data_IF_142812498236
#
_entry.id   IF_142812498236
#
_cell.length_a   1.000
_cell.length_b   1.000
_cell.length_c   1.000
_cell.angle_alpha   90.00
_cell.angle_beta   90.00
_cell.angle_gamma   90.00
#
_symmetry.space_group_name_H-M   'P 1'
#
loop_
_entity.id
_entity.type
_entity.pdbx_description
1 polymer ?
#
# COMPACT_ATOMS: atom_id res chain seq x y z
N UNK A 1 -6.22 15.01 -30.51
CA UNK A 1 -7.75 14.60 -30.39
C UNK A 1 -8.16 13.54 -29.93
N UNK A 2 -8.53 13.41 -28.43
CA UNK A 2 -9.16 12.06 -27.73
C UNK A 2 -7.99 10.82 -28.00
N UNK A 3 -7.10 10.50 -26.68
CA UNK A 3 -7.74 9.32 -26.17
C UNK A 3 -7.25 9.31 -24.23
N UNK A 4 -8.57 10.11 -23.87
CA UNK A 4 -8.29 10.56 -22.26
C UNK A 4 -8.75 9.21 -21.60
N UNK A 5 -8.05 7.70 -21.79
CA UNK A 5 -8.18 6.80 -21.27
C UNK A 5 -7.35 5.91 -20.11
N UNK A 6 -6.32 6.45 -19.97
CA UNK A 6 -5.68 5.24 -18.53
C UNK A 6 -5.79 6.41 -18.00
N UNK A 7 -6.93 5.85 -16.83
CA UNK A 7 -7.39 6.18 -15.68
C UNK A 7 -6.19 5.50 -13.90
N UNK A 8 -5.17 6.50 -14.17
CA UNK A 8 -3.99 6.49 -13.31
C UNK A 8 -4.76 6.26 -11.80
N UNK A 9 -4.27 5.32 -11.25
CA UNK A 9 -5.05 4.58 -9.97
C UNK A 9 -4.35 4.64 -8.66
N UNK A 10 -4.62 5.38 -7.29
CA UNK A 10 -3.80 5.11 -6.70
C UNK A 10 -4.08 3.46 -5.52
N UNK A 11 -2.88 2.71 -5.76
CA UNK A 11 -3.52 0.96 -5.36
C UNK A 11 -3.53 0.82 -3.46
N UNK A 12 -4.41 0.35 -3.17
CA UNK A 12 -4.88 -0.34 -1.58
C UNK A 12 -4.79 -1.72 -1.58
N UNK A 13 -3.16 -1.64 -0.54
CA UNK A 13 -3.61 -3.43 -0.13
C UNK A 13 -3.96 -3.93 0.96
N UNK A 14 -5.72 -4.04 0.83
CA UNK A 14 -5.83 -4.62 2.21
C UNK A 14 -5.70 -5.78 2.84
N UNK A 15 -5.01 -5.90 4.29
CA UNK A 15 -4.67 -6.96 4.83
C UNK A 15 -5.34 -7.40 6.03
N UNK A 16 -5.29 -8.85 6.17
CA UNK A 16 -6.71 -9.99 7.15
C UNK A 16 -5.85 -10.87 7.93
N UNK A 17 -5.76 -10.39 9.58
CA UNK A 17 -5.26 -11.33 10.30
C UNK A 17 -6.18 -12.82 10.30
N UNK A 18 -5.92 -14.11 9.76
CA UNK A 18 -7.21 -15.06 10.49
C UNK A 18 -7.17 -15.62 11.44
N UNK A 19 -8.34 -15.06 12.13
CA UNK A 19 -8.95 -16.16 13.62
C UNK A 19 -10.15 -16.85 13.18
N UNK A 20 -9.82 -17.91 12.19
CA UNK A 20 -11.05 -19.21 12.47
C UNK A 20 -10.69 -19.66 10.48
N UNK A 21 -10.22 -20.90 11.18
CA UNK A 21 -10.15 -22.40 10.23
C UNK A 21 -10.37 -21.99 8.60
N UNK A 22 -10.75 -21.02 7.71
CA UNK A 22 -10.35 -20.48 6.00
C UNK A 22 -9.51 -20.72 5.78
N UNK A 23 -8.76 -21.47 5.13
CA UNK A 23 -7.43 -21.90 4.73
C UNK A 23 -7.61 -20.66 3.27
N UNK A 24 -8.92 -20.04 3.01
CA UNK A 24 -8.60 -19.09 1.84
C UNK A 24 -8.99 -17.53 1.61
N UNK A 25 -8.59 -16.81 0.84
CA UNK A 25 -9.27 -15.22 0.99
C UNK A 25 -10.44 -15.19 0.14
N UNK A 26 -11.26 -14.34 0.81
CA UNK A 26 -12.30 -14.05 -0.16
C UNK A 26 -12.09 -14.08 -1.57
N UNK A 27 -13.09 -13.72 -2.29
CA UNK A 27 -13.05 -13.80 -3.47
C UNK A 27 -12.44 -12.28 -4.03
N UNK A 28 -11.69 -12.26 -4.79
CA UNK A 28 -11.19 -11.25 -5.47
C UNK A 28 -9.65 -10.65 -5.16
N UNK A 29 -9.57 -11.18 -3.65
CA UNK A 29 -8.27 -11.60 -2.56
C UNK A 29 -7.11 -12.31 -3.50
N UNK A 30 -5.95 -11.62 -3.68
CA UNK A 30 -4.54 -12.45 -3.88
C UNK A 30 -4.20 -13.15 -2.46
N UNK A 31 -3.36 -14.54 -2.07
CA UNK A 31 -2.82 -15.16 -1.03
C UNK A 31 -1.15 -15.15 -1.33
N UNK A 32 -0.89 -14.52 -0.10
CA UNK A 32 0.89 -14.13 0.22
C UNK A 32 0.96 -14.62 1.43
N UNK A 33 1.70 -16.30 1.33
CA UNK A 33 1.69 -16.84 2.66
C UNK A 33 0.80 -16.71 3.56
N UNK A 34 -0.14 -16.48 5.11
CA UNK A 34 -1.10 -16.31 5.70
C UNK A 34 -1.65 -15.25 5.35
N UNK A 35 -1.72 -14.13 4.27
CA UNK A 35 -2.21 -13.09 4.55
C UNK A 35 -2.81 -12.71 2.88
N UNK A 36 -4.16 -12.27 2.96
CA UNK A 36 -4.63 -11.71 1.97
C UNK A 36 -4.66 -10.64 1.43
N UNK A 37 -4.42 -10.32 0.73
CA UNK A 37 -4.37 -8.48 -0.61
C UNK A 37 -4.96 -8.27 -1.26
N UNK A 38 -5.68 -7.05 -1.34
CA UNK A 38 -6.74 -6.90 -2.08
C UNK A 38 -6.39 -5.46 -3.36
N UNK A 39 -6.35 -5.51 -4.15
CA UNK A 39 -5.95 -4.48 -5.46
C UNK A 39 -7.13 -3.98 -5.88
N UNK A 40 -6.84 -2.40 -5.25
CA UNK A 40 -8.16 -1.57 -5.38
C UNK A 40 -7.67 -0.14 -6.64
N UNK A 41 -8.21 -0.72 -7.55
CA UNK A 41 -7.68 0.22 -8.78
C UNK A 41 -8.60 1.56 -8.70
N UNK A 42 -8.55 2.68 -7.97
CA UNK A 42 -9.35 3.91 -7.73
C UNK A 42 -7.78 4.96 -7.37
N UNK A 43 -8.24 6.06 -7.77
CA UNK A 43 -7.58 7.37 -7.46
C UNK A 43 -7.95 7.98 -5.97
N UNK A 44 -6.79 7.53 -4.92
CA UNK A 44 -7.55 8.02 -4.16
C UNK A 44 -6.19 8.53 -3.11
N UNK A 45 -6.65 9.44 -2.25
CA UNK A 45 -5.64 10.32 -0.96
C UNK A 45 -5.07 8.81 0.22
N UNK A 46 -4.00 8.96 0.60
CA UNK A 46 -3.74 8.12 1.47
C UNK A 46 -5.14 7.84 2.51
N UNK A 47 -5.71 8.92 3.15
CA UNK A 47 -6.29 9.00 4.12
C UNK A 47 -8.02 8.25 3.69
N UNK A 48 -8.47 8.53 2.52
CA UNK A 48 -9.34 7.65 1.93
C UNK A 48 -8.95 6.40 1.43
N UNK A 49 -8.14 6.10 0.27
CA UNK A 49 -7.34 4.41 0.81
C UNK A 49 -7.33 3.66 1.74
N UNK A 50 -7.02 4.46 3.18
CA UNK A 50 -7.15 3.37 3.98
C UNK A 50 -8.34 3.70 5.03
N UNK A 51 -9.33 4.48 4.69
CA UNK A 51 -11.02 4.21 5.33
C UNK A 51 -11.66 3.22 4.04
N UNK A 52 -11.18 3.11 2.82
CA UNK A 52 -11.66 2.31 1.91
C UNK A 52 -11.56 0.89 2.42
N UNK A 53 -9.87 0.72 2.53
CA UNK A 53 -9.89 -0.30 3.33
C UNK A 53 -10.57 -1.02 4.87
N UNK A 54 -10.91 -0.24 5.69
CA UNK A 54 -11.30 -0.20 6.69
C UNK A 54 -13.12 -0.94 6.14
N UNK A 55 -13.40 -0.34 5.50
CA UNK A 55 -14.71 -0.53 4.97
C UNK A 55 -14.54 -1.92 4.05
N UNK A 56 -13.56 -2.49 3.93
CA UNK A 56 -13.20 -3.77 3.33
C UNK A 56 -12.84 -4.79 4.51
N UNK A 57 -13.16 -4.52 5.74
CA UNK A 57 -12.32 -5.09 7.25
C UNK A 57 -11.01 -5.60 6.67
N UNK A 58 -10.15 -4.89 6.01
CA UNK A 58 -8.21 -5.04 6.38
C UNK A 58 -8.12 -3.22 6.47
N UNK A 59 -6.94 -3.46 6.40
CA UNK A 59 -6.44 -2.05 6.41
C UNK A 59 -5.14 -2.13 4.99
N UNK A 60 -4.56 -0.86 4.50
CA UNK A 60 -3.49 -0.35 3.94
C UNK A 60 -2.57 -1.46 4.71
N UNK A 61 -1.79 -2.36 3.18
CA UNK A 61 -0.81 -3.11 3.87
C UNK A 61 0.52 -2.84 4.54
N UNK A 62 1.01 -3.40 5.55
CA UNK A 62 2.65 -3.56 5.66
C UNK A 62 3.21 -4.41 4.68
N UNK A 63 4.24 -3.90 5.06
CA UNK A 63 5.32 -4.79 4.12
C UNK A 63 6.28 -5.27 5.09
N UNK A 64 6.29 -6.66 5.11
CA UNK A 64 6.54 -7.74 6.60
C UNK A 64 8.09 -8.45 5.72
N UNK A 65 8.46 -8.62 4.61
CA UNK A 65 9.36 -8.99 3.39
C UNK A 65 10.08 -8.47 2.34
N UNK A 66 11.33 -8.75 2.46
CA UNK A 66 11.44 -8.36 0.75
C UNK A 66 10.59 -9.11 -0.49
N UNK A 67 10.10 -10.94 0.01
CA UNK A 67 9.04 -11.14 -1.08
C UNK A 67 7.97 -10.67 -0.82
N UNK A 68 7.53 -10.59 0.41
CA UNK A 68 6.47 -9.54 -0.08
C UNK A 68 6.24 -8.31 -0.58
N UNK A 69 7.16 -7.48 -0.22
CA UNK A 69 7.30 -6.25 -1.02
C UNK A 69 7.15 -6.48 -2.59
N UNK A 70 7.91 -7.58 -3.03
CA UNK A 70 8.29 -7.74 -5.05
C UNK A 70 7.19 -8.70 -4.87
N UNK A 71 6.67 -9.09 -3.95
CA UNK A 71 4.66 -9.68 -4.77
C UNK A 71 3.73 -8.64 -5.00
N UNK A 72 3.68 -7.47 -3.77
CA UNK A 72 2.87 -6.04 -3.85
C UNK A 72 3.46 -5.18 -4.94
N UNK A 73 4.73 -5.40 -5.43
CA UNK A 73 4.91 -4.80 -6.83
C UNK A 73 4.04 -5.64 -8.02
N UNK A 74 4.13 -7.10 -8.07
CA UNK A 74 4.05 -8.26 -8.98
C UNK A 74 2.32 -7.54 -8.97
N UNK A 75 1.97 -7.66 -7.80
CA UNK A 75 0.01 -7.23 -8.16
C UNK A 75 -0.23 -5.97 -7.88
N UNK A 76 0.77 -5.04 -8.36
CA UNK A 76 0.59 -3.52 -8.98
C UNK A 76 0.58 -3.50 -9.92
N UNK A 77 1.74 -4.27 -11.34
CA UNK A 77 2.17 -4.44 -12.29
C UNK A 77 0.77 -5.13 -12.85
N UNK A 78 0.60 -6.32 -12.59
CA UNK A 78 -0.56 -6.78 -13.20
C UNK A 78 -1.36 -6.24 -13.24
N UNK A 79 -1.86 -5.16 -12.28
CA UNK A 79 -2.95 -4.42 -12.15
C UNK A 79 -3.27 -2.89 -13.22
N UNK A 80 -2.07 -3.30 -13.84
CA UNK A 80 -1.22 -1.62 -14.84
C UNK A 80 -0.92 -0.17 -14.42
N UNK A 81 -0.59 -0.69 -12.90
CA UNK A 81 -0.30 0.75 -12.44
C UNK A 81 0.87 0.84 -11.98
N UNK A 82 1.81 2.18 -12.21
CA UNK A 82 3.09 1.97 -11.87
C UNK A 82 3.56 2.44 -10.36
N UNK A 83 2.46 2.66 -9.35
CA UNK A 83 2.81 3.05 -8.47
C UNK A 83 1.55 2.82 -7.34
N UNK A 84 1.48 2.09 -5.71
CA UNK A 84 0.46 1.58 -4.78
C UNK A 84 1.02 2.59 -3.54
N UNK A 85 0.10 3.09 -2.88
CA UNK A 85 -0.18 2.99 -1.59
C UNK A 85 -0.31 1.52 -0.56
N UNK A 86 0.61 2.11 0.67
CA UNK A 86 0.77 0.85 1.87
C UNK A 86 0.69 1.69 2.88
N UNK A 87 0.77 0.77 3.73
CA UNK A 87 0.50 1.26 5.15
C UNK A 87 1.13 2.17 6.48
N UNK A 88 2.26 2.36 5.52
CA UNK A 88 3.31 3.08 6.30
C UNK A 88 2.98 4.88 6.30
N UNK A 89 3.26 5.21 7.85
CA UNK A 89 2.96 6.26 7.93
C UNK A 89 3.99 6.85 8.73
N UNK A 90 4.36 7.82 9.15
CA UNK A 90 5.08 8.85 9.65
C UNK A 90 3.87 9.55 11.03
N UNK A 91 4.01 9.55 12.39
CA UNK A 91 3.65 10.00 13.50
C UNK A 91 4.81 10.28 14.48
N UNK A 92 4.93 11.53 14.69
CA UNK A 92 6.08 12.22 15.46
C UNK A 92 7.46 11.83 15.40
N UNK A 93 7.80 11.71 14.20
CA UNK A 93 9.28 11.04 13.78
C UNK A 93 9.45 9.76 13.78
N UNK A 94 8.48 8.79 14.23
CA UNK A 94 8.06 7.14 14.35
C UNK A 94 7.16 7.12 13.19
N UNK A 95 8.12 5.83 12.31
CA UNK A 95 7.45 5.23 11.23
C UNK A 95 6.78 4.27 11.87
N UNK A 96 5.39 3.71 11.49
CA UNK A 96 4.30 2.80 11.88
C UNK A 96 3.47 2.39 11.00
N UNK A 97 3.14 0.96 11.01
CA UNK A 97 2.23 0.23 10.06
C UNK A 97 0.95 1.02 10.20
N UNK A 98 -0.23 0.75 9.53
CA UNK A 98 -1.78 1.52 10.24
C UNK A 98 -2.18 0.15 10.74
N UNK A 99 -1.54 -1.12 10.01
CA UNK A 99 -2.22 -2.52 10.80
C UNK A 99 -1.43 -3.41 12.01
N UNK A 100 -1.11 -2.63 12.74
CA UNK A 100 -0.26 -2.39 13.59
C UNK A 100 0.82 -3.74 13.47
N UNK A 101 0.99 -4.39 12.45
CA UNK A 101 1.90 -5.20 12.45
C UNK A 101 3.30 -4.74 13.16
N UNK A 102 4.22 -5.35 13.71
CA UNK A 102 5.36 -4.95 14.22
C UNK A 102 6.35 -4.40 12.59
N UNK A 103 7.15 -2.91 13.15
CA UNK A 103 7.58 -2.71 12.01
C UNK A 103 9.16 -3.24 11.81
N UNK A 104 9.09 -4.40 11.29
CA UNK A 104 10.07 -5.43 11.31
C UNK A 104 11.01 -4.98 10.30
N UNK A 105 10.42 -4.71 9.25
CA UNK A 105 11.41 -4.29 7.57
C UNK A 105 11.46 -2.92 6.91
N UNK A 106 12.98 -2.40 7.58
CA UNK A 106 12.92 -1.00 6.99
C UNK A 106 13.63 -1.11 6.10
N UNK A 107 13.41 -0.92 4.61
CA UNK A 107 14.29 -0.55 3.66
C UNK A 107 14.03 0.84 2.81
N UNK A 108 14.26 1.85 3.79
CA UNK A 108 14.10 3.21 3.79
C UNK A 108 15.46 3.56 3.34
N UNK A 109 15.71 4.12 2.21
CA UNK A 109 17.17 4.92 2.03
C UNK A 109 15.85 6.38 2.58
N UNK A 110 17.42 7.26 3.22
CA UNK A 110 17.78 8.40 3.98
C UNK A 110 16.59 9.70 3.87
N UNK A 111 15.74 9.77 4.78
CA UNK A 111 15.00 10.59 5.15
C UNK A 111 15.48 12.08 5.49
N UNK A 112 16.04 12.33 3.81
CA UNK A 112 16.23 13.62 3.99
C UNK A 112 15.05 14.37 3.21
N UNK A 113 14.86 15.50 4.48
CA UNK A 113 13.51 16.33 4.00
C UNK A 113 11.89 16.08 4.47
N UNK A 114 11.80 15.72 6.20
CA UNK A 114 10.41 15.54 6.21
C UNK A 114 9.39 16.41 6.57
N UNK A 115 8.71 15.77 4.96
CA UNK A 115 7.42 16.85 5.00
C UNK A 115 6.35 16.59 6.18
N UNK A 116 5.81 17.70 6.91
CA UNK A 116 4.98 17.48 7.88
C UNK A 116 3.86 16.00 7.47
N UNK A 117 4.07 15.07 8.30
CA UNK A 117 3.15 13.87 8.20
C UNK A 117 3.21 13.27 6.77
N UNK A 118 4.36 12.65 6.61
CA UNK A 118 4.47 11.83 5.23
C UNK A 118 4.15 10.36 5.40
N UNK A 119 3.87 9.80 4.20
CA UNK A 119 2.56 8.41 4.39
C UNK A 119 3.65 7.77 2.37
N UNK A 120 3.72 6.58 3.12
CA UNK A 120 4.51 5.46 2.08
C UNK A 120 3.49 5.02 0.92
N UNK A 121 4.43 5.20 -0.27
CA UNK A 121 3.81 4.24 -1.54
C UNK A 121 5.27 3.46 -1.82
N UNK A 122 4.49 2.40 -2.54
CA UNK A 122 5.91 1.29 -3.53
C UNK A 122 5.42 2.03 -5.15
N UNK A 123 6.62 1.58 -5.25
CA UNK A 123 6.58 2.16 -6.83
C UNK A 123 6.61 0.17 -7.55
N UNK A 124 6.13 0.31 -8.92
CA UNK A 124 6.14 -1.49 -9.88
C UNK A 124 7.60 -1.62 -10.29
N UNK A 125 8.74 -0.84 -10.33
CA UNK A 125 10.05 -0.28 -10.41
C UNK A 125 10.86 0.00 -9.74
N UNK A 126 11.88 -0.96 -9.51
CA UNK A 126 12.54 -0.42 -8.56
C UNK A 126 12.50 -1.12 -6.69
N UNK A 127 13.55 -1.08 -6.15
CA UNK A 127 13.62 -1.94 -4.72
C UNK A 127 13.49 -0.94 -3.23
N UNK A 128 13.36 0.33 -3.43
CA UNK A 128 12.93 1.43 -2.60
C UNK A 128 11.48 1.81 -2.26
N UNK A 129 11.44 2.16 -0.89
CA UNK A 129 10.34 2.43 -0.19
C UNK A 129 10.28 4.14 -0.74
N UNK A 130 9.14 4.86 -1.13
CA UNK A 130 8.74 6.15 -1.47
C UNK A 130 7.84 6.71 -0.21
N UNK A 131 7.88 8.00 -0.47
CA UNK A 131 7.12 8.83 0.49
C UNK A 131 6.65 10.18 0.42
N UNK A 132 5.81 10.81 0.17
CA UNK A 132 4.99 12.40 0.32
C UNK A 132 3.99 12.35 1.30
N UNK A 133 3.72 13.96 1.74
CA UNK A 133 3.15 14.22 1.99
C UNK A 133 1.39 13.90 2.25
N UNK A 134 1.23 12.88 3.43
CA UNK A 134 -0.43 12.40 3.58
C UNK A 134 -1.33 13.14 2.77
N UNK A 135 -1.38 14.32 3.82
CA UNK A 135 -2.26 15.52 2.94
C UNK A 135 -2.18 15.94 1.99
N UNK A 136 -1.12 15.63 0.91
CA UNK A 136 -1.03 16.12 -0.92
C UNK A 136 -2.68 16.06 -1.75
N UNK A 137 -2.31 16.32 -2.30
CA UNK A 137 -3.69 15.70 -3.47
C UNK A 137 -2.83 15.46 -4.62
N UNK A 138 -1.53 15.65 -4.19
CA UNK A 138 -0.63 14.88 -5.48
C UNK A 138 -1.01 13.41 -5.49
N UNK A 139 -2.04 13.13 -6.51
CA UNK A 139 -1.76 11.19 -6.68
C UNK A 139 -0.46 10.90 -7.40
N UNK A 140 0.29 9.67 -6.34
CA UNK A 140 1.22 8.76 -7.00
C UNK A 140 0.94 8.76 -8.28
N UNK A 141 2.02 8.99 -9.31
CA UNK A 141 2.19 8.99 -10.72
C UNK A 141 3.34 7.26 -10.53
#
# INVERSE_FOLDING_TARGET
MKNDSVLQSSLITCGFLTMTTFFQCPTGWFKHGSRCFLLVKSRMSWLNAENHCVSQQGSLASVQSPAEYQFLQNLADLGGQTSAWIGAFNFQNTWMWNDRAGFYYSNWQSLSSVSSNPCAYLQTQGNNLHYINCKSSTLIY
#
